data_IF_990395403358
#
_entry.id   IF_990395403358
#
_cell.length_a   1.000
_cell.length_b   1.000
_cell.length_c   1.000
_cell.angle_alpha   90.00
_cell.angle_beta   90.00
_cell.angle_gamma   90.00
#
_symmetry.space_group_name_H-M   'P 1'
#
loop_
_entity.id
_entity.type
_entity.pdbx_description
1 polymer ?
#
# COMPACT_ATOMS: atom_id res chain seq x y z
N UNK A 1 3.00 40.86 -17.16
CA UNK A 1 2.31 39.43 -17.36
C UNK A 1 3.21 38.28 -16.94
N UNK A 2 3.17 37.49 -15.73
CA UNK A 2 4.37 36.24 -15.60
C UNK A 2 3.19 35.20 -15.60
N UNK A 3 3.69 34.40 -16.77
CA UNK A 3 2.27 33.15 -16.64
C UNK A 3 2.87 32.48 -15.63
N UNK A 4 1.95 31.83 -14.91
CA UNK A 4 2.66 31.07 -13.81
C UNK A 4 2.28 29.62 -14.86
N UNK A 5 2.77 29.21 -14.95
CA UNK A 5 3.08 27.47 -15.48
C UNK A 5 3.27 27.11 -14.08
N UNK A 6 1.70 26.38 -14.03
CA UNK A 6 1.30 25.36 -13.01
C UNK A 6 1.56 24.31 -13.22
N UNK A 7 2.78 23.42 -13.09
CA UNK A 7 4.19 22.74 -13.07
C UNK A 7 4.23 21.26 -13.14
N UNK A 8 4.08 20.37 -14.64
CA UNK A 8 4.35 19.62 -14.90
C UNK A 8 6.34 19.38 -13.94
N UNK A 9 5.95 18.57 -12.86
CA UNK A 9 7.39 17.83 -12.19
C UNK A 9 8.38 17.67 -12.97
N UNK A 10 9.35 18.51 -12.61
CA UNK A 10 10.90 18.52 -13.74
C UNK A 10 11.23 17.33 -13.62
N UNK A 11 11.58 17.01 -14.66
CA UNK A 11 12.32 15.95 -15.47
C UNK A 11 13.08 15.04 -14.08
N UNK A 12 13.82 16.06 -13.95
CA UNK A 12 14.90 15.43 -12.59
C UNK A 12 14.35 15.09 -11.87
N UNK A 13 13.27 15.63 -11.21
CA UNK A 13 12.34 15.49 -10.07
C UNK A 13 11.75 13.57 -10.29
N UNK A 14 11.37 13.54 -11.45
CA UNK A 14 10.41 12.52 -11.57
C UNK A 14 11.77 11.50 -11.78
N UNK A 15 12.68 11.61 -12.42
CA UNK A 15 13.91 10.25 -12.32
C UNK A 15 14.46 10.28 -11.45
N UNK A 16 14.62 10.90 -10.60
CA UNK A 16 15.21 11.17 -8.94
C UNK A 16 13.55 10.29 -8.30
N UNK A 17 12.35 10.57 -7.97
CA UNK A 17 11.62 9.69 -7.26
C UNK A 17 11.56 8.05 -8.16
N UNK A 18 11.72 8.20 -9.31
CA UNK A 18 11.46 7.08 -10.02
C UNK A 18 12.25 5.86 -10.00
N UNK A 19 14.22 5.97 -9.57
CA UNK A 19 14.96 5.65 -9.01
C UNK A 19 15.15 5.50 -7.42
N UNK A 20 14.46 6.21 -6.73
CA UNK A 20 14.34 5.89 -5.67
C UNK A 20 13.20 4.96 -5.06
N UNK A 21 12.14 5.00 -5.88
CA UNK A 21 11.25 4.24 -5.71
C UNK A 21 11.72 2.59 -5.78
N UNK A 22 12.00 2.54 -7.37
CA UNK A 22 12.58 1.08 -7.55
C UNK A 22 14.01 0.71 -6.21
N UNK A 23 14.61 1.37 -6.18
CA UNK A 23 15.73 0.86 -4.95
C UNK A 23 15.48 0.48 -3.74
N UNK A 24 14.64 1.61 -2.81
CA UNK A 24 14.15 1.67 -1.64
C UNK A 24 13.07 0.51 -1.57
N UNK A 25 12.19 0.05 -2.49
CA UNK A 25 11.70 -1.52 -2.62
C UNK A 25 12.25 -2.46 -2.81
N UNK A 26 13.40 -2.62 -3.81
CA UNK A 26 14.09 -3.51 -3.78
C UNK A 26 15.09 -3.86 -2.82
N UNK A 27 15.79 -2.94 -2.44
CA UNK A 27 16.90 -3.17 -1.54
C UNK A 27 16.80 -2.35 0.10
N UNK A 28 15.24 -1.74 0.37
CA UNK A 28 15.20 -1.46 1.67
C UNK A 28 15.84 0.34 2.10
N UNK A 29 15.38 0.75 2.60
CA UNK A 29 15.36 2.42 3.09
C UNK A 29 16.86 2.56 3.09
N UNK A 30 17.34 2.09 4.16
CA UNK A 30 18.45 2.64 5.21
C UNK A 30 19.25 1.58 4.59
N UNK A 31 19.28 1.13 3.53
CA UNK A 31 20.76 0.06 2.76
C UNK A 31 21.48 1.14 1.52
N UNK A 32 20.01 2.06 1.11
CA UNK A 32 20.51 2.97 -0.21
C UNK A 32 20.91 3.75 0.34
N UNK A 33 22.06 4.51 -0.18
CA UNK A 33 22.68 6.10 0.03
C UNK A 33 22.18 6.91 -1.07
N UNK A 34 22.08 8.20 -0.45
CA UNK A 34 21.85 9.32 -1.32
C UNK A 34 22.96 9.49 -3.06
N UNK A 35 24.36 9.22 -2.86
CA UNK A 35 24.98 9.08 -3.66
C UNK A 35 24.31 8.20 -4.92
N UNK A 36 24.05 6.92 -4.05
CA UNK A 36 23.33 5.84 -5.49
C UNK A 36 22.41 6.21 -6.37
N UNK A 37 21.68 7.03 -5.59
CA UNK A 37 20.07 7.45 -6.24
C UNK A 37 20.39 8.39 -7.15
N UNK A 38 21.60 9.40 -6.91
CA UNK A 38 21.30 10.53 -8.05
C UNK A 38 22.52 10.37 -9.04
N UNK A 39 23.42 9.05 -8.64
CA UNK A 39 24.27 8.16 -9.81
C UNK A 39 23.13 7.56 -10.85
N UNK A 40 22.51 6.75 -10.28
CA UNK A 40 21.36 5.73 -11.40
C UNK A 40 20.21 6.36 -11.98
N UNK A 41 20.20 8.36 -10.88
CA UNK A 41 19.08 8.63 -11.59
C UNK A 41 19.76 10.06 -12.61
N UNK A 42 20.98 9.79 -13.03
CA UNK A 42 21.30 10.63 -13.88
C UNK A 42 21.71 12.25 -13.20
N UNK A 43 21.44 12.65 -11.81
CA UNK A 43 21.47 14.09 -11.68
C UNK A 43 23.10 14.29 -10.74
N UNK A 44 22.63 15.90 -10.70
CA UNK A 44 24.08 16.11 -9.57
C UNK A 44 23.37 15.79 -7.67
N UNK A 45 24.49 16.13 -7.10
CA UNK A 45 23.73 15.92 -5.36
C UNK A 45 23.10 17.70 -5.05
N UNK A 46 23.38 18.65 -5.98
CA UNK A 46 22.70 20.09 -5.70
C UNK A 46 21.09 19.82 -6.46
N UNK A 47 21.11 18.79 -7.57
CA UNK A 47 19.56 18.94 -8.22
C UNK A 47 19.10 18.36 -7.00
N UNK A 48 19.23 17.49 -6.40
CA UNK A 48 18.64 16.27 -5.51
C UNK A 48 18.34 17.49 -4.16
N UNK A 49 18.86 18.10 -3.64
CA UNK A 49 18.81 18.51 -2.36
C UNK A 49 17.91 19.72 -2.89
N UNK A 50 17.96 20.21 -4.07
CA UNK A 50 16.80 21.46 -4.48
C UNK A 50 15.88 20.61 -4.70
N UNK A 51 15.09 20.06 -5.05
CA UNK A 51 13.72 19.00 -5.29
C UNK A 51 13.46 18.16 -3.57
N UNK A 52 14.70 17.70 -2.97
CA UNK A 52 14.35 17.17 -1.84
C UNK A 52 14.83 17.73 -1.29
N UNK A 53 14.91 18.57 0.16
CA UNK A 53 15.61 18.40 1.10
C UNK A 53 16.33 17.68 1.78
N UNK A 54 16.00 16.21 2.01
CA UNK A 54 16.80 15.14 2.69
C UNK A 54 16.44 13.93 2.33
N UNK A 55 16.98 12.76 2.60
CA UNK A 55 16.62 11.44 2.01
C UNK A 55 15.27 11.07 2.61
N UNK A 56 14.73 11.49 3.84
CA UNK A 56 13.87 11.43 4.74
C UNK A 56 11.99 11.85 3.61
N UNK A 57 12.47 13.44 3.11
CA UNK A 57 11.30 13.44 2.04
C UNK A 57 11.52 12.69 0.75
N UNK A 58 12.78 12.30 0.24
CA UNK A 58 12.33 11.74 -0.90
C UNK A 58 11.88 10.35 -0.44
N UNK A 59 11.92 9.48 0.72
CA UNK A 59 10.73 8.49 1.11
C UNK A 59 9.84 8.84 1.35
N UNK A 60 9.24 9.66 2.00
CA UNK A 60 8.08 10.83 1.66
C UNK A 60 7.53 10.62 0.99
N UNK A 61 7.95 11.21 -0.86
CA UNK A 61 7.73 11.07 -1.64
C UNK A 61 7.47 9.83 -1.99
N UNK A 62 8.17 8.65 -2.20
CA UNK A 62 8.03 7.40 -2.47
C UNK A 62 6.84 7.13 -1.97
N UNK A 63 6.46 7.31 -0.64
CA UNK A 63 5.53 6.33 0.08
C UNK A 63 4.11 7.32 -0.31
N UNK A 64 4.26 8.63 -0.93
CA UNK A 64 3.00 9.24 -1.04
C UNK A 64 2.82 9.17 -2.76
N UNK A 65 3.64 8.23 -3.45
CA UNK A 65 3.38 8.06 -4.89
C UNK A 65 2.67 6.47 -4.62
N UNK A 66 3.42 5.56 -3.63
CA UNK A 66 2.24 4.13 -3.45
C UNK A 66 1.24 4.31 -2.96
N UNK A 67 1.24 5.66 -2.37
CA UNK A 67 -0.26 5.41 -1.45
C UNK A 67 -1.18 6.03 -2.37
N UNK A 68 -0.70 7.17 -3.32
CA UNK A 68 -1.53 7.77 -4.52
C UNK A 68 -2.00 6.44 -5.54
N UNK A 69 -1.05 5.69 -5.93
CA UNK A 69 -1.77 4.34 -6.76
C UNK A 69 -2.82 3.67 -6.19
N UNK A 70 -2.53 3.25 -4.68
CA UNK A 70 -3.72 2.31 -4.18
C UNK A 70 -4.80 2.81 -3.90
N UNK A 71 -4.62 4.02 -3.60
CA UNK A 71 -6.02 4.89 -3.83
C UNK A 71 -6.60 5.11 -5.03
N UNK A 72 -5.80 5.24 -6.12
CA UNK A 72 -6.81 5.56 -7.52
C UNK A 72 -7.37 4.31 -7.86
N UNK A 73 -6.62 2.99 -7.59
CA UNK A 73 -6.67 1.66 -8.01
C UNK A 73 -8.03 1.01 -6.61
N UNK A 74 -8.02 1.66 -5.64
CA UNK A 74 -9.40 1.68 -4.89
C UNK A 74 -10.76 2.14 -5.37
N UNK A 75 -10.28 3.28 -5.54
CA UNK A 75 -11.17 4.26 -6.12
C UNK A 75 -11.73 3.83 -7.59
N UNK A 76 -11.15 3.34 -8.38
CA UNK A 76 -11.55 2.68 -9.66
C UNK A 76 -12.00 1.52 -9.62
N UNK A 77 -11.90 0.39 -8.65
CA UNK A 77 -12.64 -0.65 -8.11
C UNK A 77 -13.80 -0.09 -7.81
N UNK A 78 -14.18 1.16 -6.77
CA UNK A 78 -15.46 1.44 -6.38
C UNK A 78 -16.28 2.23 -7.10
N UNK A 79 -15.55 2.83 -8.16
CA UNK A 79 -16.52 3.51 -9.15
C UNK A 79 -16.73 2.53 -10.12
N UNK A 80 -16.55 1.29 -10.54
CA UNK A 80 -16.93 0.50 -10.87
C UNK A 80 -18.44 -0.12 -11.05
N UNK A 81 -19.02 0.35 -9.94
CA UNK A 81 -20.75 -0.19 -9.56
C UNK A 81 -20.77 -1.28 -9.15
N UNK A 82 -19.93 -2.33 -8.76
CA UNK A 82 -19.99 -3.53 -8.33
C UNK A 82 -21.17 -3.35 -7.32
N UNK A 83 -21.49 -4.55 -6.32
CA UNK A 83 -21.91 -4.86 -5.54
C UNK A 83 -20.05 -4.94 -4.26
N UNK A 84 -20.68 -4.57 -3.44
CA UNK A 84 -19.58 -4.64 -2.53
C UNK A 84 -18.79 -5.55 -1.91
N UNK A 85 -19.40 -6.52 -2.03
CA UNK A 85 -18.54 -7.99 -1.69
C UNK A 85 -17.57 -8.36 -3.20
N UNK A 86 -17.98 -8.02 -4.81
CA UNK A 86 -17.40 -8.24 -5.42
C UNK A 86 -16.68 -6.88 -5.90
N UNK A 87 -16.71 -5.89 -4.86
CA UNK A 87 -15.24 -4.95 -5.02
C UNK A 87 -14.49 -5.44 -3.75
N UNK A 88 -14.64 -5.90 -2.82
CA UNK A 88 -13.47 -6.68 -2.04
C UNK A 88 -12.57 -7.75 -2.58
N UNK A 89 -13.75 -8.69 -3.45
CA UNK A 89 -12.82 -9.85 -4.67
C UNK A 89 -12.57 -8.82 -5.78
N UNK A 90 -12.57 -7.87 -6.02
CA UNK A 90 -11.61 -7.38 -7.05
C UNK A 90 -10.38 -6.76 -6.44
N UNK A 91 -10.26 -6.18 -5.38
CA UNK A 91 -9.19 -5.65 -4.11
C UNK A 91 -8.35 -6.86 -4.16
N UNK A 92 -8.98 -7.93 -3.38
CA UNK A 92 -8.13 -9.32 -3.11
C UNK A 92 -7.26 -9.52 -4.07
N UNK A 93 -7.73 -9.89 -5.23
CA UNK A 93 -7.43 -10.34 -6.93
C UNK A 93 -6.48 -9.53 -7.14
N UNK A 94 -6.59 -8.06 -7.33
CA UNK A 94 -4.98 -7.52 -7.21
C UNK A 94 -3.92 -7.41 -6.38
N UNK A 95 -4.43 -7.65 -5.16
CA UNK A 95 -3.62 -7.71 -4.24
C UNK A 95 -2.59 -9.03 -4.57
N UNK A 96 -3.38 -10.11 -4.93
CA UNK A 96 -2.33 -11.72 -5.12
C UNK A 96 -1.95 -11.26 -6.73
N UNK A 97 -2.36 -10.30 -7.30
CA UNK A 97 -1.63 -10.16 -8.70
C UNK A 97 -0.13 -9.11 -8.37
N UNK A 98 -0.52 -8.73 -7.71
CA UNK A 98 0.79 -7.90 -6.92
C UNK A 98 2.17 -8.95 -6.19
N UNK A 99 1.51 -9.80 -5.39
CA UNK A 99 1.68 -10.84 -4.69
C UNK A 99 3.10 -11.74 -5.79
N UNK A 100 2.17 -12.01 -7.17
CA UNK A 100 2.65 -13.26 -7.88
C UNK A 100 3.86 -12.25 -9.14
N UNK A 101 3.27 -10.67 -8.81
CA UNK A 101 4.45 -10.30 -9.53
C UNK A 101 6.15 -9.84 -9.42
N UNK A 102 6.80 -10.35 -10.38
CA UNK A 102 8.24 -10.28 -10.42
C UNK A 102 8.95 -8.98 -9.66
N UNK A 103 10.10 -9.74 -8.69
CA UNK A 103 10.31 -8.75 -8.05
C UNK A 103 9.65 -7.87 -7.27
N UNK A 104 8.45 -8.64 -6.73
CA UNK A 104 7.93 -8.57 -5.34
C UNK A 104 8.56 -8.81 -3.97
N UNK A 105 8.60 -7.40 -3.37
CA UNK A 105 9.03 -7.42 -1.99
C UNK A 105 8.65 -7.24 -0.82
N UNK A 106 7.00 -7.41 -0.89
CA UNK A 106 5.64 -7.12 0.42
C UNK A 106 5.28 -5.81 -0.04
N UNK A 107 4.59 -5.41 1.24
CA UNK A 107 3.90 -3.83 1.55
C UNK A 107 5.17 -2.99 1.43
N UNK A 108 5.28 -2.05 1.00
CA UNK A 108 5.90 -0.66 0.69
C UNK A 108 6.00 0.06 2.05
N UNK A 109 4.46 -0.10 2.85
CA UNK A 109 4.16 0.50 4.41
C UNK A 109 5.08 -0.50 5.21
N UNK A 110 4.70 -1.69 5.41
CA UNK A 110 5.28 -2.92 6.21
C UNK A 110 6.70 -2.51 6.42
N UNK A 111 7.35 -2.64 5.30
CA UNK A 111 8.79 -2.42 4.99
C UNK A 111 9.27 -0.92 6.19
N UNK A 112 8.38 0.26 5.14
CA UNK A 112 9.05 1.49 5.79
C UNK A 112 8.81 1.52 7.35
N UNK A 113 7.60 0.65 7.70
CA UNK A 113 7.23 0.86 8.94
C UNK A 113 8.22 -0.02 10.23
N UNK A 114 8.81 -1.17 9.41
CA UNK A 114 10.18 -1.69 10.57
C UNK A 114 11.74 -0.92 10.10
N UNK A 115 11.79 0.22 9.45
CA UNK A 115 12.69 0.78 9.00
C UNK A 115 12.42 2.06 10.15
N UNK A 116 11.94 2.30 10.30
CA UNK A 116 11.66 3.62 10.88
C UNK A 116 10.31 3.54 12.53
N UNK A 117 10.78 2.77 13.04
CA UNK A 117 9.90 2.60 14.02
C UNK A 117 9.64 3.82 15.12
N UNK A 118 10.49 4.98 14.93
CA UNK A 118 10.38 6.02 15.85
C UNK A 118 8.70 6.27 16.40
N UNK A 119 8.10 6.87 16.79
CA UNK A 119 6.47 7.21 17.00
C UNK A 119 6.43 8.53 16.01
N UNK A 120 7.43 9.40 16.12
CA UNK A 120 7.63 10.86 16.00
C UNK A 120 8.11 11.04 14.54
N UNK A 121 8.93 9.92 13.96
CA UNK A 121 9.06 10.27 12.60
C UNK A 121 7.78 10.55 11.51
N UNK A 122 8.34 11.04 11.04
CA UNK A 122 7.06 11.62 9.73
C UNK A 122 6.56 10.56 8.54
N UNK A 123 7.62 9.29 8.51
CA UNK A 123 8.12 8.71 7.62
C UNK A 123 6.71 7.30 8.56
N UNK A 124 6.64 7.47 9.57
CA UNK A 124 5.75 6.18 10.48
C UNK A 124 4.31 6.92 10.94
N UNK A 125 4.52 8.25 10.85
CA UNK A 125 2.93 8.64 10.50
C UNK A 125 2.34 8.69 9.25
N UNK A 126 3.04 9.21 7.97
CA UNK A 126 2.50 8.80 6.68
C UNK A 126 2.18 7.13 6.68
N UNK A 127 3.04 5.95 7.15
CA UNK A 127 2.41 4.23 7.30
C UNK A 127 1.53 4.78 7.63
N UNK A 128 0.90 4.77 9.46
CA UNK A 128 0.14 4.89 9.74
C UNK A 128 -1.08 5.45 9.13
N UNK A 129 -1.24 7.20 8.06
CA UNK A 129 -2.37 7.33 7.98
C UNK A 129 -2.51 6.28 7.02
N UNK A 130 -1.72 5.67 5.94
CA UNK A 130 -2.18 4.65 4.66
C UNK A 130 -3.08 3.66 5.29
N UNK A 131 -2.31 3.14 6.32
CA UNK A 131 -2.98 2.23 6.97
C UNK A 131 -4.39 2.26 7.46
N UNK A 132 -4.73 3.45 8.03
CA UNK A 132 -5.81 4.00 8.77
C UNK A 132 -6.89 3.53 7.59
N UNK A 133 -6.27 4.50 6.17
CA UNK A 133 -7.07 4.56 5.59
C UNK A 133 -7.85 3.39 4.25
N UNK A 134 -7.01 2.64 4.38
CA UNK A 134 -7.15 1.29 4.14
C UNK A 134 -8.25 0.49 4.48
N UNK A 135 -7.91 0.59 6.09
CA UNK A 135 -8.59 -0.34 7.12
C UNK A 135 -10.26 0.32 6.95
N UNK A 136 -10.24 2.18 6.71
CA UNK A 136 -11.23 2.50 6.73
C UNK A 136 -11.88 2.24 5.45
N UNK A 137 -11.77 2.05 4.48
CA UNK A 137 -12.10 1.47 2.88
C UNK A 137 -12.67 -0.14 2.63
N UNK A 138 -11.64 -0.69 3.83
CA UNK A 138 -12.25 -2.31 3.73
C UNK A 138 -13.39 -1.99 4.55
N UNK A 139 -13.76 -1.45 5.53
CA UNK A 139 -14.76 -1.18 6.46
C UNK A 139 -16.00 -0.51 5.92
N UNK A 140 -16.15 0.29 5.65
CA UNK A 140 -17.05 0.67 4.43
C UNK A 140 -17.73 -0.07 3.42
N UNK A 141 -16.68 -0.92 2.63
CA UNK A 141 -17.40 -1.88 1.59
C UNK A 141 -17.97 -2.94 2.48
N UNK A 142 -17.22 -3.40 3.93
CA UNK A 142 -18.28 -4.13 4.60
C UNK A 142 -19.35 -4.11 4.99
N UNK A 143 -19.23 -3.03 6.10
CA UNK A 143 -20.75 -2.27 6.13
C UNK A 143 -22.03 -2.13 5.06
N UNK A 144 -21.33 -2.11 3.93
CA UNK A 144 -22.61 -1.86 2.69
C UNK A 144 -22.94 -3.20 2.17
N UNK A 145 -22.66 -4.83 3.08
CA UNK A 145 -22.72 -5.86 2.63
C UNK A 145 -24.01 -6.38 4.02
N UNK A 146 -23.27 -5.40 5.05
CA UNK A 146 -24.66 -5.40 5.99
C UNK A 146 -24.03 -4.38 6.92
N UNK A 147 -25.17 -3.79 7.53
CA UNK A 147 -25.27 -2.54 8.29
C UNK A 147 -25.12 -2.92 9.86
N UNK A 148 -23.79 -3.92 9.97
CA UNK A 148 -24.08 -4.06 11.51
C UNK A 148 -22.34 -3.29 11.29
N UNK A 149 -21.36 -3.68 12.71
CA UNK A 149 -20.16 -3.06 13.03
C UNK A 149 -19.55 -3.83 12.29
N UNK A 150 -18.54 -3.42 11.37
CA UNK A 150 -17.93 -4.42 10.35
C UNK A 150 -16.27 -4.09 10.83
N UNK A 151 -16.19 -3.46 11.22
CA UNK A 151 -14.32 -2.99 11.62
C UNK A 151 -13.96 -4.35 12.23
N UNK A 152 -14.75 -5.22 12.79
CA UNK A 152 -13.68 -6.63 13.30
C UNK A 152 -13.65 -7.06 11.94
N UNK A 153 -14.49 -7.76 11.08
CA UNK A 153 -14.26 -7.78 9.71
C UNK A 153 -12.86 -7.45 9.02
N UNK A 154 -13.14 -5.97 8.93
CA UNK A 154 -12.48 -5.28 8.11
C UNK A 154 -10.52 -5.43 8.80
N UNK A 155 -10.97 -5.71 9.80
CA UNK A 155 -9.27 -6.18 10.79
C UNK A 155 -8.81 -7.26 10.39
N UNK A 156 -9.79 -8.50 10.32
CA UNK A 156 -9.25 -9.45 10.02
C UNK A 156 -8.61 -9.67 8.48
N UNK A 157 -9.62 -9.19 7.36
CA UNK A 157 -9.01 -8.42 6.15
C UNK A 157 -8.13 -8.03 5.83
N UNK A 158 -7.91 -6.93 6.74
CA UNK A 158 -6.39 -6.28 7.02
C UNK A 158 -5.35 -7.38 7.41
N UNK A 159 -5.54 -8.29 8.34
CA UNK A 159 -4.29 -9.47 9.04
C UNK A 159 -4.25 -9.98 8.43
N UNK A 160 -5.25 -10.69 7.52
CA UNK A 160 -4.95 -11.27 6.33
C UNK A 160 -4.34 -11.55 4.93
N UNK A 161 -4.46 -9.92 4.46
CA UNK A 161 -3.78 -9.39 3.62
C UNK A 161 -2.13 -8.93 3.91
N UNK A 162 -1.84 -8.75 5.30
CA UNK A 162 -0.58 -8.46 5.75
C UNK A 162 -0.33 -9.84 5.86
N UNK A 163 -0.48 -10.55 6.19
CA UNK A 163 0.19 -12.36 6.50
C UNK A 163 0.39 -12.53 5.22
N UNK A 164 -0.15 -12.49 3.97
CA UNK A 164 -0.21 -12.80 2.49
C UNK A 164 0.82 -11.55 2.22
N UNK A 165 1.04 -11.22 2.32
CA UNK A 165 2.28 -9.55 1.61
C UNK A 165 3.64 -10.49 2.67
N UNK A 166 3.43 -10.73 3.49
CA UNK A 166 4.77 -11.28 4.23
C UNK A 166 4.91 -12.63 3.68
N UNK A 167 4.09 -13.11 3.85
CA UNK A 167 4.32 -14.70 3.14
C UNK A 167 4.84 -15.07 1.68
N UNK A 168 3.83 -14.32 0.90
CA UNK A 168 4.35 -14.03 -0.17
C UNK A 168 6.07 -13.61 -0.61
N UNK A 169 6.76 -14.12 0.17
CA UNK A 169 8.09 -13.19 0.24
C UNK A 169 8.93 -14.01 0.44
N UNK A 170 8.34 -15.53 0.93
CA UNK A 170 8.64 -16.19 1.57
C UNK A 170 8.93 -17.52 1.14
N UNK A 171 7.75 -17.70 0.64
CA UNK A 171 7.01 -19.11 0.25
C UNK A 171 6.27 -19.17 -1.04
N UNK A 172 6.12 -19.93 -2.02
CA UNK A 172 5.46 -19.97 -3.28
C UNK A 172 4.01 -18.74 -3.17
N UNK A 173 4.78 -17.67 -4.59
CA UNK A 173 3.25 -16.90 -4.25
C UNK A 173 2.05 -17.72 -4.71
N UNK A 174 1.90 -19.14 -5.87
CA UNK A 174 0.41 -19.43 -6.24
C UNK A 174 -0.17 -19.66 -4.82
N UNK A 175 0.53 -20.70 -3.87
CA UNK A 175 -0.16 -20.96 -2.59
C UNK A 175 -0.53 -20.04 -1.54
N UNK A 176 0.59 -18.89 -1.35
CA UNK A 176 -0.17 -18.33 -0.57
C UNK A 176 -1.31 -16.86 -1.02
N UNK A 177 -1.53 -16.66 -2.80
CA UNK A 177 -2.40 -16.04 -3.20
C UNK A 177 -3.88 -17.11 -2.85
N UNK A 178 -3.92 -18.15 -3.23
CA UNK A 178 -4.77 -19.14 -3.05
C UNK A 178 -5.24 -19.02 -1.90
N UNK A 179 -4.30 -19.26 -0.84
CA UNK A 179 -5.14 -19.53 1.11
C UNK A 179 -5.56 -17.81 1.05
N UNK A 180 -4.93 -16.90 0.53
CA UNK A 180 -5.34 -15.51 1.21
C UNK A 180 -7.02 -15.62 0.46
N UNK A 181 -7.20 -15.83 -0.91
CA UNK A 181 -8.41 -15.49 -1.40
C UNK A 181 -9.57 -16.47 -0.94
N UNK A 182 -9.01 -17.54 -0.57
CA UNK A 182 -10.14 -18.89 -0.13
C UNK A 182 -10.50 -18.06 1.02
N UNK A 183 -9.57 -17.48 2.28
CA UNK A 183 -9.50 -17.15 3.19
C UNK A 183 -10.68 -15.67 3.33
N UNK A 184 -10.14 -14.35 2.19
CA UNK A 184 -11.65 -13.62 1.79
C UNK A 184 -13.11 -14.16 1.43
N UNK A 185 -13.47 -15.30 0.95
CA UNK A 185 -14.35 -16.07 0.50
C UNK A 185 -14.98 -16.02 1.68
N UNK A 186 -14.14 -17.01 2.76
CA UNK A 186 -14.58 -17.14 4.11
C UNK A 186 -15.15 -15.81 4.90
N UNK A 187 -14.87 -14.98 4.88
CA UNK A 187 -14.80 -13.79 5.64
C UNK A 187 -16.18 -13.13 5.00
N UNK A 188 -16.34 -13.30 3.94
CA UNK A 188 -16.90 -12.84 3.17
C UNK A 188 -18.39 -13.26 3.73
N UNK A 189 -18.57 -14.64 3.67
CA UNK A 189 -19.32 -15.57 3.56
C UNK A 189 -20.11 -15.30 4.95
N UNK A 190 -19.10 -15.44 6.36
CA UNK A 190 -19.67 -15.24 7.35
C UNK A 190 -20.15 -14.05 8.13
N UNK A 191 -19.70 -12.35 7.23
CA UNK A 191 -19.58 -11.52 7.46
C UNK A 191 -21.33 -11.22 6.59
N UNK A 192 -21.50 -11.86 5.47
CA UNK A 192 -22.95 -11.74 5.55
C UNK A 192 -23.94 -12.94 5.45
N UNK A 193 -23.85 -14.24 6.89
CA UNK A 193 -24.41 -14.89 7.28
C UNK A 193 -25.12 -14.05 8.01
N UNK A 194 -26.43 -13.89 8.92
CA UNK A 194 -27.08 -13.60 9.86
C UNK A 194 -26.88 -14.48 10.86
N UNK A 195 -26.79 -14.23 12.01
CA UNK A 195 -26.98 -14.70 13.71
C UNK A 195 -26.61 -16.13 13.66
N UNK A 196 -25.24 -16.21 13.61
CA UNK A 196 -24.65 -16.90 14.63
C UNK A 196 -24.25 -16.52 15.98
N UNK A 197 -25.25 -16.28 16.80
CA UNK A 197 -24.57 -15.93 18.43
C UNK A 197 -23.48 -16.41 18.20
N UNK A 198 -22.67 -16.24 19.43
CA UNK A 198 -21.47 -16.50 19.79
C UNK A 198 -21.06 -18.61 20.43
N UNK A 199 -20.78 -18.54 20.19
CA UNK A 199 -20.41 -20.10 20.12
C UNK A 199 -19.70 -20.85 21.20
N UNK A 200 -19.56 -19.47 21.81
CA UNK A 200 -19.09 -19.79 23.29
C UNK A 200 -19.83 -18.90 23.92
N UNK A 201 -20.70 -20.03 24.67
CA UNK A 201 -21.62 -19.34 25.96
C UNK A 201 -21.06 -20.83 27.04
#
# INVERSE_FOLDING_TARGET
MRSQSEGRPSEARSRLLDTATRLFYAEGIHAVGIDRIVAEAQVTRATLYRHFPGKEDLVLAYLNEVDRAMRSQADEAIAAGLPAADTIRALSRSIAQGIRSPGFRGCAFLNAAAEYPAPESPVRKAVLAHRQWFLDTVTDLLAKIRQTDAEPAARDFVMMRDGAMAAGCLFDPALICETFLRGVERLLQVHAATDIGPAWA
#
